data_IF_771126870474
#
_entry.id   IF_771126870474
#
_cell.length_a   1.000
_cell.length_b   1.000
_cell.length_c   1.000
_cell.angle_alpha   90.00
_cell.angle_beta   90.00
_cell.angle_gamma   90.00
#
_symmetry.space_group_name_H-M   'P 1'
#
loop_
_entity.id
_entity.type
_entity.pdbx_description
1 polymer ?
#
# COMPACT_ATOMS: atom_id res chain seq x y z
N UNK A 1 -9.01 9.60 -70.01
CA UNK A 1 -9.25 10.84 -70.59
C UNK A 1 -9.01 12.01 -69.64
N UNK A 2 -8.14 12.89 -69.69
CA UNK A 2 -7.64 14.06 -69.53
C UNK A 2 -7.99 14.92 -67.80
N UNK A 3 -7.20 15.19 -66.73
CA UNK A 3 -6.20 16.50 -67.44
C UNK A 3 -6.69 17.46 -66.79
N UNK A 4 -6.11 18.20 -65.56
CA UNK A 4 -6.10 19.70 -65.34
C UNK A 4 -7.29 20.22 -64.61
N UNK A 5 -6.85 20.86 -63.16
CA UNK A 5 -5.61 21.89 -63.22
C UNK A 5 -6.04 23.63 -62.17
N UNK A 6 -5.90 23.98 -61.32
CA UNK A 6 -5.37 24.90 -60.52
C UNK A 6 -6.15 25.74 -60.42
N UNK A 7 -6.15 26.18 -58.89
CA UNK A 7 -6.24 27.88 -58.57
C UNK A 7 -7.11 29.08 -58.25
N UNK A 8 -8.09 29.42 -57.34
CA UNK A 8 -7.91 30.53 -56.72
C UNK A 8 -7.64 30.78 -55.32
N UNK A 9 -7.56 31.94 -55.17
CA UNK A 9 -6.45 32.41 -53.38
C UNK A 9 -7.90 33.16 -52.84
N UNK A 10 -7.65 33.72 -51.50
CA UNK A 10 -7.12 35.05 -51.01
C UNK A 10 -5.92 35.15 -50.24
N UNK A 11 -5.09 36.38 -50.61
CA UNK A 11 -3.97 36.65 -49.46
C UNK A 11 -4.64 37.33 -48.34
N UNK A 12 -3.93 37.20 -47.36
CA UNK A 12 -2.78 38.04 -46.46
C UNK A 12 -2.83 39.36 -45.80
N UNK A 13 -2.58 39.57 -44.74
CA UNK A 13 -1.58 40.15 -43.74
C UNK A 13 -2.59 40.44 -42.53
N UNK A 14 -1.97 40.64 -40.88
CA UNK A 14 -0.48 40.83 -40.82
C UNK A 14 -0.23 40.21 -39.03
N UNK A 15 1.31 39.84 -39.24
CA UNK A 15 2.10 40.25 -38.25
C UNK A 15 1.70 40.82 -37.22
N UNK A 16 2.52 40.28 -35.84
CA UNK A 16 3.80 40.22 -35.42
C UNK A 16 3.45 39.74 -33.91
N UNK A 17 4.94 38.97 -33.47
CA UNK A 17 5.38 37.86 -32.80
C UNK A 17 6.15 38.22 -31.89
N UNK A 18 6.62 37.04 -31.09
CA UNK A 18 6.61 37.39 -29.34
C UNK A 18 7.53 37.71 -28.77
N UNK A 19 7.64 38.50 -27.17
CA UNK A 19 8.06 39.03 -26.41
C UNK A 19 9.27 37.94 -25.59
N UNK A 20 10.62 38.41 -25.93
CA UNK A 20 11.48 37.27 -25.19
C UNK A 20 12.80 38.45 -24.81
N UNK A 21 12.55 38.32 -23.15
CA UNK A 21 13.70 39.76 -22.80
C UNK A 21 15.19 39.00 -21.55
N UNK A 22 16.17 39.34 -21.80
CA UNK A 22 17.62 38.45 -21.56
C UNK A 22 17.50 39.15 -20.06
N UNK A 23 18.82 38.14 -19.13
CA UNK A 23 19.26 38.65 -17.91
C UNK A 23 20.22 39.55 -18.06
N UNK A 24 20.35 40.34 -16.43
CA UNK A 24 21.09 41.41 -16.26
C UNK A 24 22.13 40.89 -15.16
N UNK A 25 23.34 41.16 -15.74
CA UNK A 25 24.58 41.40 -14.77
C UNK A 25 25.01 42.25 -13.89
N UNK A 26 25.44 42.67 -12.93
CA UNK A 26 25.74 43.62 -12.00
C UNK A 26 27.27 44.24 -12.30
N UNK A 27 27.50 45.26 -12.76
CA UNK A 27 28.33 46.66 -12.84
C UNK A 27 29.17 47.25 -12.31
N UNK A 28 30.95 47.34 -12.20
CA UNK A 28 31.49 47.41 -11.44
C UNK A 28 32.10 49.10 -11.52
N UNK A 29 32.44 49.59 -10.33
CA UNK A 29 33.46 51.13 -10.10
C UNK A 29 32.77 52.46 -10.71
N UNK A 30 33.38 53.77 -10.16
CA UNK A 30 34.87 53.84 -10.26
C UNK A 30 34.77 54.33 -8.62
N UNK A 31 36.40 54.72 -8.47
CA UNK A 31 37.08 55.14 -7.61
C UNK A 31 36.80 56.98 -7.74
N UNK A 32 37.24 57.60 -6.69
CA UNK A 32 37.68 58.86 -6.10
C UNK A 32 38.90 58.72 -5.15
N UNK A 33 40.05 59.66 -5.59
CA UNK A 33 41.15 60.15 -4.47
C UNK A 33 41.07 61.52 -3.93
N UNK A 34 41.62 61.02 -2.70
CA UNK A 34 41.71 62.67 -2.53
C UNK A 34 42.93 62.06 -1.28
N UNK A 35 44.28 62.74 -1.53
CA UNK A 35 45.34 63.28 -1.00
C UNK A 35 45.93 62.34 0.86
N UNK A 36 47.25 62.35 0.43
CA UNK A 36 48.65 62.93 0.57
C UNK A 36 48.74 63.76 2.12
N UNK A 37 49.13 62.78 3.50
CA UNK A 37 50.40 62.77 4.28
C UNK A 37 51.00 61.81 4.73
N UNK A 38 52.37 61.70 4.81
CA UNK A 38 53.36 60.45 4.55
C UNK A 38 53.44 60.63 6.62
N UNK A 39 53.41 59.85 6.99
CA UNK A 39 54.39 59.20 8.23
C UNK A 39 53.82 57.96 9.01
N UNK A 40 55.29 57.21 9.36
CA UNK A 40 55.11 56.27 10.12
C UNK A 40 54.69 54.82 9.88
N UNK A 41 55.21 53.99 9.19
CA UNK A 41 55.38 52.51 9.07
C UNK A 41 55.30 51.54 10.63
N UNK A 42 53.67 51.83 11.17
CA UNK A 42 53.26 50.86 12.40
C UNK A 42 53.39 49.59 11.67
N UNK A 43 54.51 49.13 11.96
CA UNK A 43 54.20 47.45 11.95
C UNK A 43 53.29 47.23 12.88
N UNK A 44 52.43 47.01 12.96
CA UNK A 44 50.99 46.37 14.18
C UNK A 44 51.38 44.77 13.70
N UNK A 45 52.31 44.47 15.06
CA UNK A 45 51.95 42.78 15.35
C UNK A 45 50.90 42.64 15.63
N UNK A 46 49.91 42.38 14.46
CA UNK A 46 48.89 41.44 14.54
C UNK A 46 48.76 39.92 15.11
N UNK A 47 48.06 40.17 16.51
CA UNK A 47 48.01 39.11 17.26
C UNK A 47 46.52 38.25 16.93
N UNK A 48 46.48 38.31 15.51
CA UNK A 48 45.44 37.43 15.08
C UNK A 48 45.63 36.06 14.36
N UNK A 49 45.20 35.34 14.99
CA UNK A 49 45.28 33.83 14.51
C UNK A 49 45.16 33.57 13.18
N UNK A 50 45.77 33.67 11.89
CA UNK A 50 45.13 33.08 10.39
C UNK A 50 44.29 31.74 10.35
N UNK A 51 43.98 31.11 11.42
CA UNK A 51 43.22 29.72 11.50
C UNK A 51 41.94 29.96 12.40
N UNK A 52 41.26 31.06 12.42
CA UNK A 52 40.87 31.66 13.54
C UNK A 52 39.26 31.26 12.65
N UNK A 53 38.30 30.21 13.38
CA UNK A 53 37.36 30.27 12.15
C UNK A 53 35.73 31.49 11.79
N UNK A 54 36.43 32.69 12.89
CA UNK A 54 35.29 33.79 12.72
C UNK A 54 36.45 34.76 13.47
N UNK A 55 36.01 36.29 12.90
CA UNK A 55 36.82 37.22 13.51
C UNK A 55 35.77 38.30 14.65
N UNK A 56 35.86 38.14 15.49
CA UNK A 56 35.40 39.18 16.40
C UNK A 56 35.81 40.26 16.70
N UNK A 57 35.39 41.19 16.51
CA UNK A 57 36.11 42.63 17.45
C UNK A 57 35.39 43.10 18.43
N UNK A 58 36.30 43.28 19.28
CA UNK A 58 36.32 43.73 20.81
C UNK A 58 34.98 44.74 21.32
N UNK A 59 34.62 45.42 20.41
CA UNK A 59 33.17 46.11 20.76
C UNK A 59 32.02 45.90 20.02
N UNK A 60 32.20 44.71 19.38
CA UNK A 60 30.54 44.12 18.65
C UNK A 60 29.59 43.34 19.78
N UNK A 61 29.04 44.55 20.26
CA UNK A 61 27.72 43.98 20.73
C UNK A 61 26.55 43.14 20.24
N UNK A 62 26.81 42.02 20.22
CA UNK A 62 25.88 40.78 19.90
C UNK A 62 23.96 41.08 20.11
N UNK A 63 23.67 41.93 19.18
CA UNK A 63 21.87 42.22 19.42
C UNK A 63 21.42 41.13 20.09
N UNK A 64 20.92 41.29 21.49
CA UNK A 64 19.80 39.96 21.95
C UNK A 64 19.11 39.32 20.52
N UNK A 65 19.41 38.37 20.43
CA UNK A 65 18.06 37.55 19.42
C UNK A 65 17.06 38.44 19.65
N UNK A 66 16.44 39.04 18.55
CA UNK A 66 15.30 39.19 17.78
C UNK A 66 14.62 37.39 17.74
N UNK A 67 13.51 37.22 18.50
CA UNK A 67 13.21 35.41 17.70
C UNK A 67 13.25 35.69 16.65
N UNK A 68 14.18 34.74 16.15
CA UNK A 68 13.82 34.83 14.46
C UNK A 68 12.41 34.28 14.00
N UNK A 69 12.10 35.13 13.20
CA UNK A 69 10.92 34.33 13.03
C UNK A 69 10.89 32.91 12.29
N UNK A 70 10.74 31.68 12.86
CA UNK A 70 11.19 30.53 12.54
C UNK A 70 9.43 30.62 11.61
N UNK A 71 10.21 30.16 10.31
CA UNK A 71 9.37 29.81 9.11
C UNK A 71 10.28 29.19 8.45
N UNK A 72 9.41 27.48 8.06
CA UNK A 72 8.49 26.97 8.61
C UNK A 72 9.25 25.29 9.11
N UNK A 73 8.53 24.28 10.28
CA UNK A 73 9.29 22.96 9.85
C UNK A 73 8.44 22.16 9.43
N UNK A 74 7.83 22.70 8.39
CA UNK A 74 7.05 21.44 7.22
C UNK A 74 8.09 20.74 6.76
N UNK A 75 8.98 20.71 5.80
CA UNK A 75 9.75 19.78 5.47
C UNK A 75 10.48 18.98 6.13
N UNK A 76 10.91 19.32 7.90
CA UNK A 76 11.30 17.93 8.29
C UNK A 76 10.45 17.22 9.03
N UNK A 77 9.38 17.34 8.93
CA UNK A 77 8.19 16.57 9.53
C UNK A 77 7.52 16.27 8.52
N UNK A 78 7.61 16.06 7.42
CA UNK A 78 7.24 14.94 6.23
C UNK A 78 8.90 14.38 5.51
N UNK A 79 10.18 14.37 6.27
CA UNK A 79 10.92 13.95 6.25
C UNK A 79 10.58 12.80 7.18
N UNK A 80 10.69 12.62 8.64
CA UNK A 80 10.06 11.97 9.35
C UNK A 80 8.95 11.03 9.48
N UNK A 81 8.15 11.37 8.99
CA UNK A 81 6.66 11.05 8.35
C UNK A 81 6.98 9.71 6.95
N UNK A 82 7.65 10.36 6.37
CA UNK A 82 8.18 9.22 5.01
C UNK A 82 9.19 7.92 5.94
N UNK A 83 10.19 8.50 6.78
CA UNK A 83 11.17 7.61 7.23
C UNK A 83 10.22 6.52 8.05
N UNK A 84 9.44 7.19 9.07
CA UNK A 84 8.26 6.10 10.03
C UNK A 84 7.41 5.25 8.59
N UNK A 85 7.14 5.99 7.44
CA UNK A 85 6.71 4.92 6.97
C UNK A 85 7.30 4.37 6.26
N UNK A 86 8.37 4.29 6.02
CA UNK A 86 9.50 3.44 5.50
C UNK A 86 9.78 2.23 5.83
N UNK A 87 10.01 2.48 7.50
CA UNK A 87 10.15 1.18 8.88
C UNK A 87 8.46 0.62 8.39
N UNK A 88 8.15 1.24 8.77
CA UNK A 88 6.52 0.49 8.45
C UNK A 88 6.86 -0.67 7.92
N UNK A 89 6.59 -0.16 6.34
CA UNK A 89 6.69 -1.14 5.51
C UNK A 89 7.60 -1.78 5.04
N UNK A 90 8.35 -2.03 5.69
CA UNK A 90 9.72 -3.07 6.17
C UNK A 90 9.31 -4.13 6.86
N UNK A 91 8.90 -3.58 8.17
CA UNK A 91 8.62 -4.47 9.21
C UNK A 91 6.83 -5.08 8.79
N UNK A 92 6.49 -4.74 7.91
CA UNK A 92 5.12 -5.66 7.54
C UNK A 92 5.30 -6.70 6.79
N UNK A 93 6.47 -6.16 5.76
CA UNK A 93 6.96 -6.48 4.73
C UNK A 93 7.39 -7.83 5.34
N UNK A 94 8.66 -7.64 6.36
CA UNK A 94 8.90 -9.51 6.66
C UNK A 94 8.03 -9.92 7.75
N UNK A 95 7.16 -8.79 8.59
CA UNK A 95 6.53 -9.65 9.87
C UNK A 95 5.04 -9.22 9.71
N UNK A 96 3.87 -9.46 8.84
CA UNK A 96 2.67 -9.09 8.32
C UNK A 96 2.29 -9.02 9.78
N UNK A 97 1.79 -9.55 10.65
CA UNK A 97 1.60 -9.72 12.05
C UNK A 97 1.80 -8.55 12.95
N UNK A 98 2.65 -7.78 12.62
CA UNK A 98 2.93 -6.21 13.47
C UNK A 98 2.30 -5.65 12.63
N UNK A 99 1.58 -5.06 11.94
CA UNK A 99 0.89 -4.59 11.49
C UNK A 99 -0.14 -3.73 12.29
N UNK A 100 -1.25 -4.32 13.49
CA UNK A 100 -1.85 -3.72 14.43
C UNK A 100 -1.26 -3.33 15.45
N UNK A 101 0.24 -3.45 15.45
CA UNK A 101 0.58 -3.00 16.77
C UNK A 101 1.52 -1.69 16.38
N UNK A 102 1.81 -1.26 15.21
CA UNK A 102 2.31 -0.30 14.62
C UNK A 102 1.20 0.48 14.07
N UNK A 103 0.28 0.34 13.67
CA UNK A 103 -0.16 1.28 12.65
C UNK A 103 -0.50 2.48 13.35
N UNK A 104 -0.88 2.22 14.94
CA UNK A 104 -1.52 3.43 15.25
C UNK A 104 -0.15 4.71 15.29
N UNK A 105 0.92 4.29 15.47
CA UNK A 105 1.90 5.37 15.80
C UNK A 105 2.67 5.60 14.53
N UNK A 106 2.80 4.77 13.19
CA UNK A 106 2.45 5.29 11.80
C UNK A 106 1.67 6.15 11.35
N UNK A 107 -0.61 6.42 11.91
CA UNK A 107 -1.28 7.16 11.65
C UNK A 107 -0.83 8.44 12.30
N UNK A 108 -0.33 8.46 13.80
CA UNK A 108 0.21 9.46 14.40
C UNK A 108 1.47 10.37 13.71
N UNK A 109 2.40 9.93 13.74
CA UNK A 109 3.65 10.15 12.21
C UNK A 109 3.07 10.82 10.73
N UNK A 110 2.44 10.54 10.15
CA UNK A 110 1.82 10.49 9.13
C UNK A 110 0.88 11.78 9.22
N UNK A 111 0.17 12.04 10.66
CA UNK A 111 -0.65 13.57 10.67
C UNK A 111 0.22 14.42 11.19
N UNK A 112 1.64 13.95 11.60
CA UNK A 112 2.46 15.77 11.51
C UNK A 112 3.08 16.05 10.12
N UNK A 113 2.60 15.62 9.11
CA UNK A 113 2.33 16.15 7.42
C UNK A 113 1.82 17.66 7.43
N UNK A 114 2.08 18.78 6.87
CA UNK A 114 1.78 19.80 7.24
C UNK A 114 1.22 20.82 5.89
N UNK A 115 1.62 20.09 4.43
CA UNK A 115 1.35 20.32 3.17
C UNK A 115 1.00 18.96 2.06
N UNK A 116 0.35 19.47 0.76
CA UNK A 116 -0.55 18.45 -0.05
C UNK A 116 1.12 17.65 -0.30
N UNK A 117 2.04 18.32 -1.00
CA UNK A 117 3.17 17.87 -1.35
C UNK A 117 4.02 16.57 -0.33
N UNK A 118 3.68 17.07 0.74
CA UNK A 118 4.17 15.59 1.20
C UNK A 118 2.86 14.69 1.36
N UNK A 119 1.78 15.15 1.72
CA UNK A 119 0.71 13.91 1.59
C UNK A 119 0.53 12.91 0.36
N UNK A 120 1.10 13.65 -0.93
CA UNK A 120 1.36 13.31 -2.39
C UNK A 120 2.52 12.42 -2.11
N UNK A 121 3.67 12.71 -1.76
CA UNK A 121 4.59 11.71 -1.48
C UNK A 121 4.41 10.35 -0.27
N UNK A 122 3.81 10.44 0.69
CA UNK A 122 3.28 9.41 1.30
C UNK A 122 1.91 8.60 0.66
N UNK A 123 1.36 9.36 -0.03
CA UNK A 123 0.46 8.00 -1.64
C UNK A 123 1.53 7.59 -2.29
N UNK A 124 2.15 8.36 -2.89
CA UNK A 124 2.88 7.94 -3.93
C UNK A 124 4.20 6.62 -3.74
N UNK A 125 4.53 6.96 -2.17
CA UNK A 125 5.21 5.75 -1.74
C UNK A 125 4.54 4.81 -1.38
N UNK A 126 3.37 4.45 -0.36
CA UNK A 126 2.39 3.47 -0.31
C UNK A 126 2.26 2.47 -1.74
N UNK A 127 1.80 3.40 -2.65
CA UNK A 127 1.55 2.98 -3.84
C UNK A 127 2.39 2.36 -5.13
N UNK A 128 3.74 3.02 -4.49
CA UNK A 128 4.98 2.32 -5.41
C UNK A 128 5.21 0.48 -4.48
N UNK A 129 5.53 0.75 -3.57
CA UNK A 129 5.78 -0.32 -2.70
C UNK A 129 4.45 -0.96 -2.24
N UNK A 130 3.53 -1.36 -2.60
CA UNK A 130 2.51 -1.91 -3.41
C UNK A 130 2.18 -2.40 -4.56
N UNK A 131 2.99 -1.86 -5.23
CA UNK A 131 2.83 -2.48 -6.60
C UNK A 131 4.13 -3.74 -6.49
N UNK A 132 5.51 -2.61 -6.48
CA UNK A 132 6.50 -3.61 -6.74
C UNK A 132 6.63 -4.69 -5.59
N UNK A 133 6.16 -4.87 -4.46
CA UNK A 133 6.48 -5.44 -2.53
C UNK A 133 5.20 -6.61 -2.83
N UNK A 134 5.31 -7.79 -3.82
CA UNK A 134 4.20 -8.59 -3.36
C UNK A 134 4.01 -9.34 -1.85
N UNK A 135 4.83 -9.04 -0.77
CA UNK A 135 4.68 -9.37 0.61
C UNK A 135 3.93 -8.04 1.35
N UNK A 136 4.03 -7.17 0.60
CA UNK A 136 3.75 -5.58 1.38
C UNK A 136 2.37 -5.25 0.51
N UNK A 137 1.75 -6.40 -0.51
CA UNK A 137 0.80 -5.29 -1.81
C UNK A 137 -0.67 -5.58 -0.74
N UNK A 138 -0.69 -6.72 0.61
CA UNK A 138 -2.07 -6.58 1.21
C UNK A 138 -1.87 -5.54 2.18
N UNK A 139 -1.00 -5.72 3.29
CA UNK A 139 -0.96 -4.69 4.20
C UNK A 139 -0.82 -3.40 3.48
N UNK A 140 -0.09 -2.88 2.48
CA UNK A 140 -0.46 -1.64 1.51
C UNK A 140 -2.08 -1.55 1.76
N UNK A 141 -2.65 -2.62 0.49
CA UNK A 141 -4.13 -1.66 0.30
C UNK A 141 -5.17 -1.25 2.13
N UNK A 142 -4.44 -2.58 2.83
CA UNK A 142 -5.33 -2.58 4.10
C UNK A 142 -4.85 -1.47 5.04
N UNK A 143 -3.53 -0.74 4.88
CA UNK A 143 -2.65 0.55 5.38
C UNK A 143 -4.09 1.76 4.41
N UNK A 144 -3.89 1.86 3.55
CA UNK A 144 -4.74 2.53 2.44
C UNK A 144 -6.12 2.66 3.22
N UNK A 145 -6.48 1.79 2.98
CA UNK A 145 -8.05 1.54 3.75
C UNK A 145 -8.11 2.30 4.88
N UNK A 146 -7.31 1.68 6.45
CA UNK A 146 -7.11 2.29 7.56
C UNK A 146 -6.99 3.94 7.14
N UNK A 147 -5.94 4.56 6.29
CA UNK A 147 -5.26 5.97 6.45
C UNK A 147 -6.66 6.72 5.91
N UNK A 148 -7.44 5.95 5.08
CA UNK A 148 -9.03 6.88 3.87
C UNK A 148 -9.65 7.18 5.21
N UNK A 149 -10.12 6.44 6.45
CA UNK A 149 -10.71 6.99 7.47
C UNK A 149 -10.22 7.24 8.94
N UNK A 150 -8.81 7.32 9.03
CA UNK A 150 -8.32 7.41 10.25
C UNK A 150 -7.31 8.91 9.68
N UNK A 151 -6.39 9.09 9.39
CA UNK A 151 -5.62 10.09 8.72
C UNK A 151 -6.29 11.15 8.70
N UNK A 152 -6.03 12.13 9.65
CA UNK A 152 -6.16 13.46 9.68
C UNK A 152 -4.84 14.48 9.94
N UNK A 153 -5.53 15.60 8.44
CA UNK A 153 -3.69 16.22 8.44
C UNK A 153 -4.36 17.65 8.37
N UNK A 154 -2.98 18.23 9.21
CA UNK A 154 -4.05 19.53 9.81
C UNK A 154 -3.85 20.99 8.60
N UNK A 155 -5.22 21.33 8.05
CA UNK A 155 -4.84 22.48 7.38
C UNK A 155 -5.30 21.88 5.76
N UNK A 156 -5.44 20.43 5.93
CA UNK A 156 -6.42 19.44 4.71
C UNK A 156 -7.72 19.27 4.90
N UNK A 157 -8.61 19.05 3.78
CA UNK A 157 -9.44 18.89 3.66
C UNK A 157 -10.16 16.86 4.40
N UNK A 158 -11.12 16.81 4.85
CA UNK A 158 -10.81 15.29 4.98
C UNK A 158 -11.15 14.30 4.12
N UNK A 159 -11.05 13.06 3.46
CA UNK A 159 -10.68 12.05 2.93
C UNK A 159 -9.69 12.93 1.69
N UNK A 160 -8.68 13.79 1.66
CA UNK A 160 -7.80 14.55 1.11
C UNK A 160 -6.46 12.83 0.26
N UNK A 161 -6.42 12.26 1.53
CA UNK A 161 -5.51 11.04 1.17
C UNK A 161 -6.64 10.16 0.10
N UNK A 162 -7.51 9.94 0.56
CA UNK A 162 -8.34 9.16 -0.38
C UNK A 162 -8.42 9.55 -2.03
N UNK A 163 -8.81 10.76 -1.65
CA UNK A 163 -9.13 11.34 -3.19
C UNK A 163 -7.34 11.30 -4.08
N UNK A 164 -6.38 11.66 -3.28
CA UNK A 164 -4.85 11.44 -3.89
C UNK A 164 -4.54 10.41 -4.38
N UNK A 165 -4.86 8.94 -3.68
CA UNK A 165 -4.97 7.71 -3.69
C UNK A 165 -5.57 7.25 -5.24
N UNK A 166 -6.75 7.33 -5.23
CA UNK A 166 -7.73 7.15 -6.26
C UNK A 166 -6.94 8.08 -7.63
N UNK A 167 -6.77 9.04 -7.76
CA UNK A 167 -6.18 9.92 -8.92
C UNK A 167 -4.96 9.47 -8.95
N UNK A 168 -4.02 8.94 -8.12
CA UNK A 168 -3.03 7.73 -8.99
C UNK A 168 -3.46 6.79 -9.15
N UNK A 169 -4.31 6.20 -8.33
CA UNK A 169 -4.58 4.52 -9.22
C UNK A 169 -4.91 5.09 -10.49
N UNK A 170 -6.09 5.69 -11.14
CA UNK A 170 -6.54 6.63 -12.12
C UNK A 170 -5.52 6.78 -13.54
N UNK A 171 -4.45 7.76 -12.56
CA UNK A 171 -3.34 7.98 -13.83
C UNK A 171 -2.52 7.09 -13.98
N UNK A 172 -1.99 5.88 -13.49
CA UNK A 172 -1.66 4.50 -13.56
C UNK A 172 -2.32 3.70 -14.76
N UNK A 173 -3.74 3.93 -14.13
CA UNK A 173 -4.38 2.48 -15.49
C UNK A 173 -4.71 3.13 -16.55
N UNK A 174 -4.43 4.41 -16.90
CA UNK A 174 -4.70 5.17 -18.14
C UNK A 174 -3.44 4.81 -19.21
N UNK A 175 -2.07 4.66 -18.10
CA UNK A 175 -0.74 4.24 -19.37
C UNK A 175 -0.44 2.81 -19.25
N UNK A 176 -1.70 1.80 -18.78
CA UNK A 176 -1.52 0.32 -19.22
C UNK A 176 -0.83 -0.22 -20.33
N UNK A 177 -1.35 0.18 -21.32
CA UNK A 177 -1.21 0.35 -22.85
C UNK A 177 0.33 -0.11 -22.92
N UNK A 178 1.13 1.17 -22.69
CA UNK A 178 2.43 1.98 -22.93
C UNK A 178 3.37 1.45 -21.91
N UNK A 179 2.32 0.48 -20.40
CA UNK A 179 3.33 0.11 -19.80
C UNK A 179 3.63 -1.32 -19.84
N UNK A 180 2.68 -2.27 -20.87
CA UNK A 180 3.21 -3.26 -21.69
C UNK A 180 3.93 -3.47 -22.35
N UNK A 181 4.26 -2.70 -22.69
CA UNK A 181 5.28 -2.21 -24.07
C UNK A 181 6.69 -2.21 -24.23
N UNK A 182 6.97 -1.93 -23.11
CA UNK A 182 8.57 -2.65 -22.32
C UNK A 182 9.42 -4.00 -21.95
N UNK A 183 10.18 -4.30 -22.09
CA UNK A 183 10.84 -5.34 -21.20
C UNK A 183 10.74 -5.99 -20.37
N UNK A 184 10.48 -5.03 -19.38
CA UNK A 184 9.84 -5.26 -17.93
C UNK A 184 8.48 -5.05 -17.89
N UNK A 185 7.68 -4.63 -18.83
CA UNK A 185 6.38 -3.96 -18.49
C UNK A 185 5.26 -4.78 -18.28
N UNK A 186 5.38 -6.01 -19.02
CA UNK A 186 4.48 -6.95 -18.22
C UNK A 186 4.73 -7.39 -16.46
N UNK A 187 6.02 -7.12 -16.02
CA UNK A 187 5.90 -7.16 -14.54
C UNK A 187 5.33 -6.36 -13.84
N UNK A 188 5.81 -4.86 -13.98
CA UNK A 188 4.86 -4.28 -12.83
C UNK A 188 3.97 -4.07 -13.58
N UNK A 189 3.24 -3.95 -14.81
CA UNK A 189 1.48 -4.03 -15.20
C UNK A 189 1.27 -4.95 -14.36
N UNK A 190 1.29 -6.44 -14.15
CA UNK A 190 1.54 -7.16 -13.20
C UNK A 190 0.82 -6.82 -11.75
N UNK A 191 2.02 -6.39 -11.18
CA UNK A 191 2.08 -6.00 -9.72
C UNK A 191 1.06 -4.76 -9.92
N UNK A 192 0.60 -4.03 -10.37
CA UNK A 192 -0.24 -2.90 -10.58
C UNK A 192 -1.34 -3.27 -10.46
N UNK A 193 -1.61 -4.15 -11.31
CA UNK A 193 -2.93 -4.90 -11.87
C UNK A 193 -3.57 -5.42 -9.99
N UNK A 194 -2.37 -6.34 -9.75
CA UNK A 194 -2.84 -6.69 -8.44
C UNK A 194 -2.45 -6.21 -7.22
N UNK A 195 -2.22 -4.60 -6.99
CA UNK A 195 -2.45 -4.09 -6.02
C UNK A 195 -3.54 -2.90 -6.46
N UNK A 196 -4.07 -2.95 -7.53
CA UNK A 196 -5.20 -2.01 -7.78
C UNK A 196 -6.15 -3.15 -7.19
N UNK A 197 -6.06 -4.18 -7.59
CA UNK A 197 -7.24 -5.55 -7.30
C UNK A 197 -7.55 -5.04 -5.81
N UNK A 198 -6.18 -5.36 -4.78
CA UNK A 198 -6.08 -5.55 -3.43
C UNK A 198 -6.88 -4.40 -2.55
N UNK A 199 -6.95 -3.24 -3.25
CA UNK A 199 -7.31 -2.08 -3.04
C UNK A 199 -8.92 -1.88 -2.94
N UNK A 200 -8.92 -1.99 -4.24
CA UNK A 200 -10.87 -2.16 -4.00
C UNK A 200 -11.68 -3.25 -3.73
N UNK A 201 -10.42 -4.55 -3.34
CA UNK A 201 -11.39 -5.89 -2.33
C UNK A 201 -11.52 -5.05 -0.70
N UNK A 202 -10.29 -4.44 -0.41
CA UNK A 202 -10.02 -3.59 0.80
C UNK A 202 -10.73 -2.74 1.13
N UNK A 203 -11.40 -1.64 -0.19
CA UNK A 203 -11.51 -0.31 -0.16
C UNK A 203 -13.54 0.19 0.65
N UNK A 204 -13.21 -0.88 1.44
CA UNK A 204 -14.50 -0.70 3.08
C UNK A 204 -15.50 0.78 2.78
N UNK A 205 -14.16 1.55 2.86
CA UNK A 205 -14.79 2.82 3.43
C UNK A 205 -15.44 3.89 2.12
N UNK A 206 -15.45 3.22 1.14
CA UNK A 206 -16.06 4.15 -0.03
C UNK A 206 -17.51 3.47 -0.60
N UNK A 207 -17.78 2.70 0.04
CA UNK A 207 -19.00 1.27 -0.32
C UNK A 207 -20.26 2.40 0.08
N UNK A 208 -20.04 3.55 0.44
CA UNK A 208 -21.37 4.35 1.32
C UNK A 208 -21.72 5.33 -0.02
N UNK A 209 -20.76 5.64 -0.78
CA UNK A 209 -20.76 6.94 -1.44
C UNK A 209 -20.60 6.64 -3.28
N UNK A 210 -19.86 5.32 -3.41
CA UNK A 210 -20.01 5.14 -5.23
C UNK A 210 -19.29 6.38 -5.70
N UNK A 211 -18.21 6.68 -5.15
CA UNK A 211 -17.61 8.22 -6.13
C UNK A 211 -17.20 7.56 -7.42
N UNK A 212 -17.53 8.41 -8.58
CA UNK A 212 -16.86 8.61 -9.56
C UNK A 212 -15.45 7.37 -9.93
N UNK A 213 -14.85 7.49 -8.90
CA UNK A 213 -13.46 7.46 -9.40
C UNK A 213 -13.35 5.65 -8.42
N UNK A 214 -14.09 5.52 -8.14
CA UNK A 214 -14.59 3.75 -6.97
C UNK A 214 -14.72 3.21 -8.57
N UNK A 215 -15.93 3.88 -9.66
CA UNK A 215 -16.85 3.01 -10.75
C UNK A 215 -15.08 2.69 -11.26
N UNK A 216 -14.69 4.01 -11.95
CA UNK A 216 -13.18 4.36 -12.63
C UNK A 216 -12.10 2.90 -12.20
N UNK A 217 -11.93 2.98 -11.03
CA UNK A 217 -11.27 1.50 -10.78
C UNK A 217 -11.52 0.28 -10.73
N UNK A 218 -13.29 -0.15 -10.76
CA UNK A 218 -13.75 -0.86 -10.91
C UNK A 218 -13.67 -1.93 -12.73
N UNK A 219 -13.61 -0.62 -13.02
CA UNK A 219 -13.49 -0.80 -14.72
C UNK A 219 -12.35 -0.56 -15.30
N UNK A 220 -11.10 -0.42 -14.96
CA UNK A 220 -9.69 -0.54 -15.20
C UNK A 220 -9.51 -1.88 -14.89
N UNK A 221 -9.90 -2.55 -13.93
CA UNK A 221 -9.33 -4.10 -13.21
C UNK A 221 -9.76 -4.81 -14.78
N UNK A 222 -11.08 -4.68 -15.47
CA UNK A 222 -10.87 -5.98 -16.66
C UNK A 222 -9.94 -5.39 -17.28
N UNK A 223 -9.95 -4.26 -17.50
CA UNK A 223 -9.17 -3.45 -19.09
C UNK A 223 -7.44 -3.83 -18.78
N UNK A 224 -7.13 -3.82 -17.65
CA UNK A 224 -5.70 -4.27 -17.31
C UNK A 224 -5.66 -5.76 -17.38
N UNK A 225 -6.57 -6.39 -17.05
CA UNK A 225 -6.81 -7.70 -17.77
C UNK A 225 -6.64 -8.05 -19.10
N UNK A 226 -7.51 -7.61 -19.77
CA UNK A 226 -7.20 -7.86 -21.61
C UNK A 226 -5.70 -6.97 -21.51
N UNK A 227 -5.43 -6.06 -21.38
CA UNK A 227 -4.02 -5.69 -21.98
C UNK A 227 -3.02 -7.06 -21.35
N UNK A 228 -2.68 -7.81 -20.36
CA UNK A 228 -2.38 -8.52 -20.04
C UNK A 228 -2.26 -9.95 -20.97
N UNK A 229 -3.86 -10.16 -21.13
CA UNK A 229 -4.06 -11.19 -21.94
C UNK A 229 -3.74 -10.97 -23.73
N UNK A 230 -3.23 -10.20 -24.15
CA UNK A 230 -2.81 -10.43 -25.19
C UNK A 230 -1.71 -11.05 -25.70
N UNK A 231 -0.85 -10.80 -24.69
CA UNK A 231 0.65 -11.54 -24.47
C UNK A 231 0.22 -12.83 -23.90
N UNK A 232 -0.37 -13.79 -23.65
CA UNK A 232 -0.86 -15.05 -22.90
C UNK A 232 0.24 -15.85 -22.62
N UNK A 233 1.10 -15.42 -22.02
CA UNK A 233 2.26 -16.04 -20.90
C UNK A 233 1.65 -16.62 -19.78
N UNK A 234 2.25 -17.37 -19.63
CA UNK A 234 2.07 -18.11 -17.79
C UNK A 234 1.65 -17.37 -17.24
N UNK A 235 2.60 -16.23 -16.55
CA UNK A 235 2.56 -15.48 -15.83
C UNK A 235 1.15 -14.39 -15.61
N UNK A 236 1.46 -13.98 -17.26
CA UNK A 236 0.24 -13.15 -16.83
C UNK A 236 -1.15 -13.84 -17.15
N UNK A 237 -1.41 -14.82 -17.63
CA UNK A 237 -2.66 -15.69 -17.30
C UNK A 237 -2.83 -16.29 -15.75
N UNK A 238 -1.68 -16.63 -14.47
CA UNK A 238 -1.55 -16.55 -13.61
C UNK A 238 -2.05 -15.64 -12.75
N UNK A 239 -1.46 -14.32 -12.91
CA UNK A 239 -1.35 -13.23 -12.73
C UNK A 239 -3.58 -12.67 -12.54
N UNK A 240 -3.92 -12.86 -14.01
CA UNK A 240 -5.33 -12.70 -14.49
C UNK A 240 -6.18 -13.27 -13.33
N UNK A 241 -5.92 -14.69 -13.45
CA UNK A 241 -6.54 -15.73 -12.58
C UNK A 241 -6.61 -15.28 -11.21
N UNK A 242 -5.44 -14.85 -10.57
CA UNK A 242 -5.29 -14.45 -9.25
C UNK A 242 -6.31 -13.03 -8.65
N UNK A 243 -5.90 -12.37 -9.78
CA UNK A 243 -7.13 -10.89 -9.71
C UNK A 243 -8.74 -11.37 -9.48
N UNK A 244 -8.87 -12.03 -10.59
CA UNK A 244 -10.46 -12.91 -10.78
C UNK A 244 -10.69 -13.41 -9.47
N UNK A 245 -9.91 -14.20 -9.23
CA UNK A 245 -10.37 -14.87 -7.67
C UNK A 245 -10.66 -13.92 -6.71
N UNK A 246 -9.78 -12.81 -6.34
CA UNK A 246 -9.62 -11.94 -5.66
C UNK A 246 -10.79 -10.65 -5.61
N UNK A 247 -11.15 -10.44 -6.96
CA UNK A 247 -12.05 -9.45 -7.01
C UNK A 247 -13.75 -9.75 -7.72
N UNK A 248 -13.10 -10.71 -8.66
CA UNK A 248 -14.62 -11.57 -9.93
C UNK A 248 -15.80 -11.17 -9.07
N UNK A 249 -16.15 -12.14 -7.76
CA UNK A 249 -17.64 -11.85 -7.40
C UNK A 249 -17.54 -10.47 -7.04
N UNK A 250 -16.84 -9.23 -6.33
CA UNK A 250 -17.18 -8.03 -5.89
C UNK A 250 -17.34 -7.23 -6.93
N UNK A 251 -16.90 -7.44 -8.39
CA UNK A 251 -17.05 -6.70 -9.35
C UNK A 251 -18.25 -7.53 -10.28
N UNK A 252 -19.37 -8.53 -10.13
CA UNK A 252 -19.80 -8.68 -10.86
C UNK A 252 -21.53 -8.36 -9.88
N UNK A 253 -20.85 -8.17 -8.48
CA UNK A 253 -21.85 -7.20 -7.37
C UNK A 253 -21.76 -6.01 -7.76
N UNK A 254 -20.93 -5.36 -7.64
CA UNK A 254 -20.26 -3.73 -8.14
C UNK A 254 -21.64 -3.90 -9.60
N UNK A 255 -21.35 -4.64 -10.40
CA UNK A 255 -22.12 -4.32 -12.00
C UNK A 255 -23.13 -4.52 -11.93
N UNK A 256 -24.12 -5.72 -11.26
CA UNK A 256 -25.22 -5.87 -11.23
C UNK A 256 -25.99 -4.55 -9.93
N UNK A 257 -25.52 -4.07 -9.65
CA UNK A 257 -26.32 -3.00 -8.25
C UNK A 257 -26.08 -1.81 -9.27
N UNK A 258 -25.26 -1.60 -10.57
CA UNK A 258 -25.36 -0.47 -10.86
C UNK A 258 -26.59 -0.02 -12.55
N UNK A 259 -26.20 -1.20 -12.86
CA UNK A 259 -26.77 -1.41 -13.97
C UNK A 259 -28.02 -1.41 -14.32
N UNK A 260 -28.94 -2.59 -13.31
CA UNK A 260 -30.64 -3.26 -12.97
C UNK A 260 -30.87 -3.80 -14.74
N UNK A 261 -29.87 -4.58 -15.44
CA UNK A 261 -30.12 -4.36 -16.73
C UNK A 261 -29.67 -6.21 -17.00
N UNK A 262 -30.37 -6.83 -17.69
CA UNK A 262 -30.15 -7.94 -18.36
C UNK A 262 -28.87 -7.89 -19.62
N UNK A 263 -27.92 -6.94 -19.52
CA UNK A 263 -26.80 -7.41 -19.85
C UNK A 263 -25.90 -8.04 -19.25
N UNK A 264 -25.07 -8.25 -20.46
CA UNK A 264 -23.81 -9.30 -19.74
C UNK A 264 -22.88 -8.75 -18.54
N UNK A 265 -22.13 -9.58 -17.97
CA UNK A 265 -21.31 -8.97 -16.84
C UNK A 265 -19.91 -7.96 -16.77
N UNK A 266 -19.66 -7.32 -16.90
CA UNK A 266 -18.25 -6.54 -17.12
C UNK A 266 -16.83 -7.68 -17.04
N UNK A 267 -17.33 -8.57 -16.45
CA UNK A 267 -15.99 -9.50 -16.58
C UNK A 267 -16.37 -10.53 -17.85
N UNK A 268 -17.62 -10.60 -18.99
CA UNK A 268 -17.44 -11.57 -19.53
C UNK A 268 -16.68 -11.56 -21.08
N UNK A 269 -16.18 -10.20 -21.21
CA UNK A 269 -15.18 -10.03 -22.15
C UNK A 269 -14.02 -10.65 -22.11
N UNK A 270 -13.48 -11.00 -20.28
CA UNK A 270 -12.64 -11.28 -19.98
C UNK A 270 -12.45 -13.23 -20.32
N UNK A 271 -13.69 -13.84 -19.69
CA UNK A 271 -13.79 -14.89 -19.50
C UNK A 271 -13.90 -15.20 -20.72
N UNK A 272 -14.72 -14.72 -22.13
CA UNK A 272 -14.59 -14.64 -23.68
C UNK A 272 -13.00 -14.77 -24.02
N UNK A 273 -12.20 -14.40 -23.55
CA UNK A 273 -10.55 -14.25 -23.78
C UNK A 273 -9.66 -15.56 -23.14
N UNK A 274 -10.36 -15.56 -21.99
CA UNK A 274 -9.62 -16.86 -21.35
C UNK A 274 -9.95 -18.47 -21.94
N UNK A 275 -11.35 -18.38 -22.33
CA UNK A 275 -12.25 -19.49 -23.26
C UNK A 275 -11.56 -20.05 -24.79
N UNK A 276 -11.17 -18.44 -25.10
CA UNK A 276 -10.11 -18.45 -26.89
C UNK A 276 -9.03 -19.02 -26.09
N UNK A 277 -7.74 -18.30 -25.25
CA UNK A 277 -6.82 -18.98 -24.64
C UNK A 277 -6.74 -20.78 -24.99
N UNK A 278 -7.59 -20.80 -24.22
CA UNK A 278 -7.63 -22.23 -23.52
C UNK A 278 -7.70 -23.40 -24.51
N UNK A 279 -8.28 -22.75 -25.97
CA UNK A 279 -8.47 -23.75 -27.05
C UNK A 279 -6.88 -23.46 -27.71
N UNK A 280 -6.02 -23.47 -27.43
CA UNK A 280 -4.90 -23.14 -28.26
C UNK A 280 -4.10 -24.48 -28.16
N UNK A 281 -3.52 -24.72 -29.01
CA UNK A 281 -3.05 -26.12 -28.87
C UNK A 281 -1.64 -26.09 -28.18
N UNK A 282 -0.80 -25.00 -28.13
CA UNK A 282 0.27 -24.71 -27.88
C UNK A 282 0.37 -24.18 -25.70
N UNK A 283 -0.69 -24.31 -25.20
CA UNK A 283 -1.03 -23.59 -23.84
C UNK A 283 -0.43 -24.83 -22.92
N UNK A 284 0.61 -24.22 -22.20
CA UNK A 284 1.22 -24.35 -20.78
C UNK A 284 0.13 -25.72 -20.21
N UNK A 285 -0.27 -26.39 -20.17
CA UNK A 285 -0.77 -27.46 -18.89
C UNK A 285 -1.12 -26.93 -17.56
N UNK A 286 -0.43 -26.44 -17.28
CA UNK A 286 -0.33 -25.64 -15.52
C UNK A 286 -1.37 -24.50 -15.88
N UNK A 287 -1.22 -23.49 -16.82
CA UNK A 287 -1.91 -22.38 -17.74
C UNK A 287 -3.23 -22.89 -17.41
N UNK A 288 -3.77 -23.67 -18.61
CA UNK A 288 -4.50 -24.45 -19.16
C UNK A 288 -5.64 -25.06 -17.82
N UNK A 289 -4.96 -25.47 -16.43
CA UNK A 289 -5.79 -26.15 -15.46
C UNK A 289 -6.33 -24.90 -14.62
N UNK A 290 -5.35 -23.77 -14.47
CA UNK A 290 -5.48 -22.78 -14.05
C UNK A 290 -6.86 -21.61 -14.23
N UNK A 291 -7.12 -21.90 -15.97
CA UNK A 291 -8.52 -21.44 -16.88
C UNK A 291 -9.60 -21.93 -16.54
N UNK A 292 -9.58 -23.28 -16.34
CA UNK A 292 -10.56 -24.29 -16.21
C UNK A 292 -11.14 -24.35 -14.93
N UNK A 293 -10.12 -23.83 -13.94
CA UNK A 293 -10.56 -24.01 -12.69
C UNK A 293 -11.39 -22.72 -12.23
N UNK A 294 -10.82 -21.78 -13.21
CA UNK A 294 -11.79 -20.30 -12.58
C UNK A 294 -12.70 -19.97 -12.99
N UNK A 295 -12.83 -20.48 -14.74
CA UNK A 295 -14.30 -21.06 -15.37
C UNK A 295 -15.11 -21.60 -14.42
N UNK A 296 -14.61 -22.81 -14.09
CA UNK A 296 -15.15 -23.82 -13.10
C UNK A 296 -16.23 -22.86 -11.75
N UNK A 297 -15.31 -21.79 -11.16
CA UNK A 297 -15.16 -21.31 -10.21
C UNK A 297 -16.39 -20.11 -10.49
N UNK A 298 -16.29 -19.68 -11.60
CA UNK A 298 -17.09 -18.74 -11.99
C UNK A 298 -18.80 -19.29 -11.77
N UNK A 299 -18.75 -20.04 -12.67
CA UNK A 299 -20.51 -21.04 -13.07
C UNK A 299 -20.98 -21.70 -12.01
N UNK A 300 -20.06 -21.80 -10.63
CA UNK A 300 -20.20 -21.89 -9.10
C UNK A 300 -20.53 -20.78 -8.56
N UNK A 301 -20.33 -19.86 -9.53
CA UNK A 301 -21.10 -18.36 -8.36
C UNK A 301 -20.46 -17.99 -7.85
N UNK A 302 -18.83 -18.53 -7.73
CA UNK A 302 -17.52 -17.92 -6.92
C UNK A 302 -17.62 -18.63 -5.67
N UNK A 303 -18.28 -19.80 -5.31
CA UNK A 303 -18.34 -20.35 -4.49
C UNK A 303 -19.18 -20.26 -3.35
N UNK A 304 -20.02 -19.23 -3.55
CA UNK A 304 -21.43 -19.07 -2.80
C UNK A 304 -22.47 -19.98 -3.45
N UNK A 305 -22.81 -20.74 -2.37
CA UNK A 305 -24.11 -21.11 -2.12
C UNK A 305 -25.67 -20.58 -2.03
N UNK A 306 -26.22 -21.04 -3.34
CA UNK A 306 -26.88 -19.66 -4.05
C UNK A 306 -27.99 -19.23 -2.65
N UNK A 307 -27.84 -18.67 -1.44
CA UNK A 307 -28.74 -18.32 -0.29
C UNK A 307 -30.39 -18.27 -0.81
N UNK A 308 -30.78 -18.47 -1.39
CA UNK A 308 -32.25 -18.91 -1.98
C UNK A 308 -32.67 -18.82 -0.18
N UNK A 309 -33.23 -17.56 -0.65
CA UNK A 309 -34.24 -17.03 1.22
C UNK A 309 -35.94 -18.32 1.36
N UNK A 310 -35.34 -19.36 1.51
CA UNK A 310 -36.41 -20.38 2.01
C UNK A 310 -35.66 -20.59 3.06
N UNK A 311 -36.39 -20.60 4.20
CA UNK A 311 -35.78 -21.55 5.38
C UNK A 311 -36.87 -22.56 4.98
N UNK A 312 -35.88 -24.15 4.94
CA UNK A 312 -36.90 -25.27 5.19
C UNK A 312 -35.95 -25.44 7.24
N UNK A 313 -37.29 -25.41 8.02
CA UNK A 313 -36.25 -26.45 9.14
C UNK A 313 -35.92 -28.05 9.00
N UNK A 314 -34.52 -27.91 9.27
CA UNK A 314 -33.31 -29.38 8.66
C UNK A 314 -32.20 -28.90 8.77
N UNK A 315 -31.83 -29.64 10.01
CA UNK A 315 -30.84 -29.96 10.29
C UNK A 315 -29.09 -29.73 9.28
N UNK A 316 -28.70 -29.48 9.15
CA UNK A 316 -26.94 -29.00 8.67
C UNK A 316 -26.45 -30.69 8.63
N UNK A 317 -26.55 -30.61 7.31
CA UNK A 317 -25.34 -31.99 7.20
C UNK A 317 -23.98 -32.22 7.39
N UNK A 318 -23.31 -32.43 8.12
CA UNK A 318 -22.02 -31.86 8.73
C UNK A 318 -21.21 -32.30 7.71
N UNK A 319 -21.44 -32.40 6.37
CA UNK A 319 -20.13 -32.66 5.42
C UNK A 319 -19.38 -31.57 4.77
N UNK A 320 -19.61 -30.11 5.70
CA UNK A 320 -19.18 -29.13 5.36
C UNK A 320 -18.19 -27.76 6.00
N UNK A 321 -18.31 -28.34 7.32
CA UNK A 321 -17.75 -27.80 8.53
C UNK A 321 -15.96 -28.44 8.20
N UNK A 322 -15.35 -26.95 8.52
CA UNK A 322 -13.77 -27.20 8.92
C UNK A 322 -13.39 -28.21 10.07
N UNK A 323 -13.07 -29.69 9.73
CA UNK A 323 -12.21 -30.48 10.40
C UNK A 323 -11.08 -29.55 11.40
N UNK A 324 -11.83 -29.48 12.76
CA UNK A 324 -10.69 -29.38 13.54
C UNK A 324 -9.42 -30.54 14.17
N UNK A 325 -8.43 -30.26 13.80
CA UNK A 325 -7.57 -31.51 13.86
C UNK A 325 -6.43 -31.38 14.99
N UNK A 326 -6.46 -32.28 16.16
CA UNK A 326 -5.44 -32.28 16.86
C UNK A 326 -4.19 -31.90 16.64
N UNK A 327 -2.59 -31.51 17.62
CA UNK A 327 -1.83 -31.68 17.44
C UNK A 327 -0.49 -32.29 16.57
N UNK A 328 -1.54 -33.16 16.78
CA UNK A 328 -1.12 -34.91 16.20
C UNK A 328 -1.52 -35.24 14.40
N UNK A 329 -2.46 -33.97 14.32
CA UNK A 329 -2.81 -34.25 12.67
C UNK A 329 -4.23 -34.76 12.06
N UNK A 330 -4.44 -35.53 13.73
CA UNK A 330 -5.70 -36.41 13.20
C UNK A 330 -7.49 -35.89 13.92
N UNK A 331 -8.19 -35.43 12.97
CA UNK A 331 -9.41 -35.20 13.14
C UNK A 331 -9.61 -35.48 14.96
N UNK A 332 -10.03 -34.63 15.29
CA UNK A 332 -10.71 -34.55 16.49
C UNK A 332 -11.96 -35.62 16.86
N UNK A 333 -11.75 -36.17 18.00
CA UNK A 333 -13.49 -37.08 18.16
C UNK A 333 -14.05 -36.12 19.00
N UNK A 334 -15.35 -36.66 18.50
CA UNK A 334 -16.64 -35.57 19.27
C UNK A 334 -16.70 -35.38 20.40
N UNK A 335 -16.18 -36.22 21.51
CA UNK A 335 -15.68 -36.23 23.09
C UNK A 335 -14.14 -34.94 22.96
N UNK A 336 -13.78 -35.00 22.41
CA UNK A 336 -12.13 -34.09 22.05
C UNK A 336 -13.14 -32.33 21.48
N UNK A 337 -14.10 -32.34 20.82
CA UNK A 337 -14.30 -31.44 20.41
C UNK A 337 -15.23 -30.99 21.26
N UNK A 338 -16.24 -31.07 21.57
CA UNK A 338 -17.28 -30.88 23.10
C UNK A 338 -15.93 -30.00 24.00
N UNK A 339 -15.01 -30.98 24.10
CA UNK A 339 -14.02 -30.39 25.26
C UNK A 339 -13.63 -29.11 24.90
N UNK A 340 -13.05 -28.76 23.61
CA UNK A 340 -12.35 -27.70 23.53
C UNK A 340 -13.43 -26.43 23.09
N UNK A 341 -14.44 -26.64 22.93
CA UNK A 341 -15.85 -25.99 22.81
C UNK A 341 -16.01 -25.72 24.47
N UNK A 342 -16.32 -26.48 25.24
CA UNK A 342 -16.32 -26.42 26.71
C UNK A 342 -15.34 -25.24 27.18
N UNK A 343 -14.03 -25.23 26.99
CA UNK A 343 -13.08 -24.45 27.29
C UNK A 343 -13.23 -23.28 26.60
N UNK A 344 -13.18 -22.70 25.24
CA UNK A 344 -13.19 -21.58 25.16
C UNK A 344 -14.86 -21.01 25.41
N UNK A 345 -15.77 -21.65 25.90
CA UNK A 345 -17.27 -20.96 26.26
C UNK A 345 -16.21 -20.73 27.99
N UNK A 346 -15.60 -21.15 28.61
CA UNK A 346 -14.92 -20.80 29.95
C UNK A 346 -14.40 -19.69 30.06
N UNK A 347 -13.36 -19.77 29.10
CA UNK A 347 -12.99 -18.51 29.13
C UNK A 347 -13.25 -17.26 28.97
N UNK A 348 -14.33 -17.57 27.69
CA UNK A 348 -15.33 -16.26 27.28
C UNK A 348 -16.41 -16.21 28.27
N UNK A 349 -16.60 -16.57 29.60
CA UNK A 349 -17.29 -16.44 30.62
C UNK A 349 -16.53 -16.01 31.90
N UNK A 350 -15.36 -15.97 31.64
CA UNK A 350 -14.35 -16.23 33.35
C UNK A 350 -14.02 -14.68 33.14
N UNK A 351 -15.28 -13.57 33.14
CA UNK A 351 -14.82 -12.05 34.04
C UNK A 351 -15.45 -11.63 34.93
N UNK A 352 -15.79 -12.67 35.83
CA UNK A 352 -16.65 -11.79 37.23
C UNK A 352 -16.09 -12.33 38.23
N UNK A 353 -16.18 -11.04 39.26
CA UNK A 353 -15.25 -11.31 40.76
C UNK A 353 -15.58 -12.53 41.64
N UNK A 354 -14.72 -13.44 42.31
CA UNK A 354 -14.92 -13.82 43.80
C UNK A 354 -13.71 -13.25 44.09
N UNK A 355 -14.54 -12.52 45.37
CA UNK A 355 -13.52 -11.46 46.33
C UNK A 355 -13.87 -12.15 47.15
N UNK A 356 -12.88 -12.61 48.51
CA UNK A 356 -12.67 -12.43 49.72
C UNK A 356 -12.07 -13.89 49.92
N UNK A 357 -10.97 -13.86 50.73
CA UNK A 357 -9.85 -14.51 51.33
C UNK A 357 -8.50 -14.71 51.71
N UNK A 358 -8.02 -13.51 51.92
CA UNK A 358 -6.80 -13.29 52.39
C UNK A 358 -5.56 -14.62 52.70
N UNK A 359 -4.70 -13.35 52.03
CA UNK A 359 -3.50 -13.57 52.30
C UNK A 359 -1.58 -13.21 51.45
N UNK A 360 -1.29 -12.05 51.87
CA UNK A 360 -0.06 -11.37 51.81
C UNK A 360 1.39 -12.87 51.80
N UNK A 361 1.69 -13.15 51.38
CA UNK A 361 3.49 -13.68 50.98
C UNK A 361 3.20 -14.29 49.78
N UNK A 362 4.86 -13.83 49.01
CA UNK A 362 6.03 -13.82 48.93
C UNK A 362 6.56 -14.20 47.60
N UNK A 363 7.11 -13.55 47.18
CA UNK A 363 8.37 -14.12 46.08
C UNK A 363 9.25 -14.87 46.15
N UNK A 364 8.71 -16.28 46.63
CA UNK A 364 9.67 -16.89 46.91
C UNK A 364 9.82 -18.12 45.61
N UNK A 365 10.67 -18.08 44.53
CA UNK A 365 10.91 -19.14 43.86
C UNK A 365 11.66 -20.24 44.26
N UNK A 366 11.67 -20.59 44.72
CA UNK A 366 12.12 -22.22 44.92
C UNK A 366 11.96 -23.36 43.67
N UNK A 367 13.15 -22.57 43.01
CA UNK A 367 13.87 -23.55 42.11
C UNK A 367 14.19 -24.95 43.10
N UNK A 368 13.28 -26.30 43.43
CA UNK A 368 14.46 -27.20 43.44
C UNK A 368 13.73 -28.60 43.87
N UNK A 369 12.55 -28.88 42.94
CA UNK A 369 11.85 -30.18 42.91
C UNK A 369 11.98 -30.79 41.82
N UNK A 370 12.86 -31.19 41.07
CA UNK A 370 13.00 -31.70 39.89
C UNK A 370 12.79 -33.19 40.24
N UNK A 371 11.59 -33.51 40.31
CA UNK A 371 10.59 -34.43 40.16
C UNK A 371 11.60 -35.64 39.50
N UNK A 372 11.85 -37.17 40.38
CA UNK A 372 12.55 -38.05 39.76
C UNK A 372 12.42 -38.81 39.23
N UNK A 373 11.26 -39.30 39.12
CA UNK A 373 10.69 -39.42 37.62
C UNK A 373 11.05 -38.64 36.18
N UNK A 374 10.94 -37.39 36.21
CA UNK A 374 11.23 -36.99 34.62
C UNK A 374 12.57 -37.46 34.64
N UNK A 375 13.50 -36.82 35.74
CA UNK A 375 14.74 -37.11 35.66
C UNK A 375 15.58 -38.71 34.70
N UNK A 376 14.51 -39.74 35.33
CA UNK A 376 14.76 -41.03 34.90
C UNK A 376 14.28 -41.22 33.75
N UNK A 377 13.37 -40.84 33.05
CA UNK A 377 12.55 -40.52 31.64
C UNK A 377 13.60 -39.75 30.96
N UNK A 378 14.56 -38.75 31.09
CA UNK A 378 15.10 -38.33 30.27
C UNK A 378 16.51 -38.84 30.50
N UNK A 379 17.16 -39.93 31.60
CA UNK A 379 18.20 -40.74 30.78
C UNK A 379 17.78 -41.87 29.95
N UNK A 380 16.81 -42.38 30.20
CA UNK A 380 16.50 -43.35 29.16
C UNK A 380 16.21 -42.90 27.62
N UNK A 381 15.57 -41.83 27.68
CA UNK A 381 15.71 -41.11 26.01
C UNK A 381 17.08 -41.29 25.57
N UNK A 382 18.21 -40.38 27.11
CA UNK A 382 19.59 -40.62 26.07
C UNK A 382 20.02 -41.86 26.08
N UNK A 383 19.65 -43.30 26.49
CA UNK A 383 19.82 -44.58 26.23
C UNK A 383 19.56 -44.79 24.31
N UNK A 384 18.12 -44.78 24.07
CA UNK A 384 17.51 -45.11 23.04
C UNK A 384 18.29 -43.74 21.87
N UNK A 385 18.49 -42.55 22.32
CA UNK A 385 19.05 -41.94 21.17
C UNK A 385 20.12 -41.86 20.65
N UNK A 386 21.12 -42.44 21.50
CA UNK A 386 22.57 -43.29 21.34
C UNK A 386 22.95 -44.16 20.16
N UNK A 387 22.34 -44.77 19.71
CA UNK A 387 22.46 -46.32 18.89
C UNK A 387 22.46 -46.15 17.55
#
# INVERSE_FOLDING_TARGET
MDSNGKAATPKKDGSVPPSGSQPVTPKAGPASTTDGQSMASFVMNSTLSPEAPVFVPRHFKVPVPEPYPMSPPSQDSTRYAIVELMSFIEDVTLCPGEFDSKIGDLTRALGSVTDADGLVQVVDTIFQQGVKEPNFRYSGARLCNHLGSNLSVRGLDDGQFTNLLLDRCHAECLKRNDLASGDFGDSYLRGLLLFIAELFSQMVFLRDDYSYKVKHIAGCIPNMMHTLLQAPTKDNIKCTIQVLKLTGHSLEDFDNSESGSTGGSILDSVFDKLREIVQKPDIDATASLMIKNVLDLREKNWGRSSSSSSSPSGCPSEENLPITCGPDGVPLSREEENFVQGLLLQEQMGGLELADGGGMYSNDIDNDEMDDEVAAAYEEFLKESGR
#
